data_IF_766751659952
#
_entry.id   IF_766751659952
#
_cell.length_a   1.000
_cell.length_b   1.000
_cell.length_c   1.000
_cell.angle_alpha   90.00
_cell.angle_beta   90.00
_cell.angle_gamma   90.00
#
_symmetry.space_group_name_H-M   'P 1'
#
loop_
_entity.id
_entity.type
_entity.pdbx_description
1 polymer ?
#
# COMPACT_ATOMS: atom_id res chain seq x y z
N UNK A 1 9.05 13.05 8.13
CA UNK A 1 7.92 13.35 6.68
C UNK A 1 8.23 12.55 5.96
N UNK A 2 7.18 11.40 5.40
CA UNK A 2 7.12 10.54 4.78
C UNK A 2 7.80 10.71 3.22
N UNK A 3 8.55 10.12 2.93
CA UNK A 3 9.04 10.03 1.60
C UNK A 3 7.96 9.90 0.20
N UNK A 4 7.99 10.66 -0.43
CA UNK A 4 7.50 11.24 -1.68
C UNK A 4 7.91 10.41 -3.00
N UNK A 5 7.22 9.94 -3.83
CA UNK A 5 7.31 9.09 -4.72
C UNK A 5 8.59 9.68 -5.40
N UNK A 6 8.13 10.79 -5.85
CA UNK A 6 9.56 11.73 -6.69
C UNK A 6 11.46 11.61 -5.89
N UNK A 7 10.93 11.50 -4.59
CA UNK A 7 12.23 11.62 -3.71
C UNK A 7 12.62 10.05 -3.68
N UNK A 8 11.95 9.46 -3.93
CA UNK A 8 11.75 7.71 -3.76
C UNK A 8 12.52 6.81 -5.23
N UNK A 9 12.36 7.96 -6.55
CA UNK A 9 12.91 7.18 -7.83
C UNK A 9 14.00 8.13 -8.00
N UNK A 10 14.38 9.53 -7.30
CA UNK A 10 15.33 9.75 -7.73
C UNK A 10 16.22 8.91 -6.50
N UNK A 11 15.86 8.80 -5.35
CA UNK A 11 17.27 8.20 -4.31
C UNK A 11 17.97 6.62 -4.77
N UNK A 12 16.61 5.94 -5.75
CA UNK A 12 16.72 4.61 -5.92
C UNK A 12 17.12 4.22 -7.31
N UNK A 13 16.56 5.14 -8.01
CA UNK A 13 16.70 4.70 -9.57
C UNK A 13 17.93 6.19 -10.32
N UNK A 14 18.47 6.84 -9.56
CA UNK A 14 18.77 8.56 -10.40
C UNK A 14 17.66 8.84 -11.19
N UNK A 15 16.21 8.61 -11.23
CA UNK A 15 15.04 8.92 -12.72
C UNK A 15 14.81 10.09 -11.47
N UNK A 16 14.79 11.14 -12.56
CA UNK A 16 14.09 12.37 -12.38
C UNK A 16 13.62 13.14 -13.35
N UNK A 17 12.15 13.98 -12.98
CA UNK A 17 11.58 14.92 -13.82
C UNK A 17 11.23 15.95 -13.15
N UNK A 18 10.09 17.17 -13.93
CA UNK A 18 9.46 18.06 -13.70
C UNK A 18 8.40 17.72 -12.77
N UNK A 19 7.72 16.42 -12.97
CA UNK A 19 6.84 15.62 -12.08
C UNK A 19 6.66 14.19 -12.07
N UNK A 20 5.68 13.09 -12.05
CA UNK A 20 6.00 11.88 -11.42
C UNK A 20 5.75 11.55 -12.64
N UNK A 21 5.04 11.53 -13.65
CA UNK A 21 4.73 11.06 -14.73
C UNK A 21 6.44 10.86 -15.71
N UNK A 22 7.18 12.56 -15.47
CA UNK A 22 8.60 12.44 -16.28
C UNK A 22 9.13 11.34 -16.17
N UNK A 23 9.20 11.40 -14.86
CA UNK A 23 10.15 10.83 -13.60
C UNK A 23 10.36 9.59 -13.90
N UNK A 24 9.06 8.86 -14.26
CA UNK A 24 8.69 7.40 -14.14
C UNK A 24 9.15 6.88 -15.53
N UNK A 25 9.27 7.78 -16.61
CA UNK A 25 9.23 7.37 -18.50
C UNK A 25 10.73 8.01 -18.17
N UNK A 26 11.72 8.48 -17.31
CA UNK A 26 13.42 8.63 -17.33
C UNK A 26 14.01 7.60 -16.64
N UNK A 27 13.09 6.91 -15.92
CA UNK A 27 13.83 5.40 -15.57
C UNK A 27 14.06 4.45 -17.18
N UNK A 28 15.65 4.11 -17.51
CA UNK A 28 15.56 3.31 -18.01
C UNK A 28 15.31 2.50 -17.96
N UNK A 29 15.35 1.43 -16.57
CA UNK A 29 15.45 0.11 -15.71
C UNK A 29 13.76 -0.06 -15.94
N UNK A 30 12.88 0.11 -16.37
CA UNK A 30 11.42 0.11 -16.83
C UNK A 30 11.10 0.08 -18.74
N UNK A 31 12.09 0.27 -19.39
CA UNK A 31 12.06 -0.41 -20.26
C UNK A 31 11.43 -1.54 -20.72
N UNK A 32 10.86 -2.17 -21.71
CA UNK A 32 10.56 -2.91 -22.08
C UNK A 32 9.48 -4.06 -21.26
N UNK A 33 9.26 -3.32 -19.82
CA UNK A 33 8.51 -3.68 -18.89
C UNK A 33 6.82 -3.30 -19.09
N UNK A 34 6.05 -4.33 -19.59
CA UNK A 34 5.00 -4.20 -19.92
C UNK A 34 4.04 -5.04 -18.78
N UNK A 35 2.44 -4.30 -18.95
CA UNK A 35 1.40 -4.91 -17.98
C UNK A 35 0.99 -6.50 -18.74
N UNK A 36 0.88 -7.05 -17.66
CA UNK A 36 0.14 -8.51 -17.21
C UNK A 36 -1.34 -8.41 -19.06
N UNK A 37 -1.24 -9.28 -19.04
CA UNK A 37 -1.78 -9.84 -20.32
C UNK A 37 -3.46 -9.89 -19.79
N UNK A 38 -3.62 -10.34 -18.77
CA UNK A 38 -4.58 -10.71 -17.60
C UNK A 38 -4.69 -10.11 -15.96
N UNK A 39 -6.29 -9.37 -15.91
CA UNK A 39 -6.18 -8.92 -14.48
C UNK A 39 -6.18 -10.21 -13.37
N UNK A 40 -6.28 -11.18 -13.84
CA UNK A 40 -5.86 -12.25 -12.85
C UNK A 40 -4.04 -12.44 -12.79
N UNK A 41 -4.08 -11.22 -11.92
CA UNK A 41 -2.60 -11.40 -11.93
C UNK A 41 -2.10 -11.25 -10.20
N UNK A 42 -0.60 -11.32 -9.93
CA UNK A 42 -0.17 -10.95 -8.05
C UNK A 42 -0.52 -9.10 -8.30
N UNK A 43 -0.44 -8.68 -9.01
CA UNK A 43 -0.32 -6.64 -8.84
C UNK A 43 -1.99 -6.72 -8.15
N UNK A 44 -2.79 -7.66 -8.42
CA UNK A 44 -4.20 -7.09 -7.71
C UNK A 44 -4.44 -8.22 -6.80
N UNK A 45 -4.49 -9.09 -6.82
CA UNK A 45 -5.08 -10.45 -5.22
C UNK A 45 -3.78 -10.28 -4.64
N UNK A 46 -2.50 -10.14 -4.92
CA UNK A 46 -1.53 -9.75 -3.72
C UNK A 46 -1.53 -8.34 -3.10
N UNK A 47 -1.11 -7.56 -3.74
CA UNK A 47 -0.96 -5.89 -3.66
C UNK A 47 -2.26 -5.34 -2.92
N UNK A 48 -3.61 -5.33 -3.43
CA UNK A 48 -4.80 -5.06 -3.31
C UNK A 48 -5.05 -5.84 -1.56
N UNK A 49 -4.55 -6.80 -1.27
CA UNK A 49 -5.53 -7.26 0.23
C UNK A 49 -4.19 -7.69 1.02
N UNK A 50 -2.98 -7.35 0.36
CA UNK A 50 -1.46 -7.45 1.46
C UNK A 50 -0.85 -6.03 1.71
N UNK A 51 -1.68 -4.97 0.50
CA UNK A 51 -0.78 -3.75 1.06
C UNK A 51 -1.74 -2.75 0.74
N UNK A 52 -2.71 -2.29 -0.05
CA UNK A 52 -3.64 -1.72 -0.19
C UNK A 52 -4.69 -1.61 1.23
N UNK A 53 -5.30 -2.48 1.60
CA UNK A 53 -6.22 -2.66 2.59
C UNK A 53 -5.82 -2.50 4.37
N UNK A 54 -4.46 -2.76 4.09
CA UNK A 54 -4.13 -2.82 5.46
C UNK A 54 -3.54 -1.42 6.06
N UNK A 55 -2.89 -0.55 4.83
CA UNK A 55 -2.76 0.83 4.48
C UNK A 55 -4.26 1.85 4.87
N UNK A 56 -5.11 1.72 4.17
CA UNK A 56 -6.16 1.99 4.38
C UNK A 56 -7.07 1.64 5.54
N UNK A 57 -6.99 0.74 5.74
CA UNK A 57 -7.16 0.18 7.59
C UNK A 57 -6.80 1.03 8.83
N UNK A 58 -5.18 1.15 8.52
CA UNK A 58 -4.59 2.43 9.48
C UNK A 58 -5.01 3.86 8.88
N UNK A 59 -5.14 4.36 8.12
CA UNK A 59 -5.78 5.41 7.97
C UNK A 59 -7.33 5.73 8.49
N UNK A 60 -8.30 4.94 8.54
CA UNK A 60 -9.60 4.46 9.15
C UNK A 60 -8.91 4.31 10.26
N UNK A 61 -8.66 3.98 10.74
CA UNK A 61 -8.43 4.07 12.51
C UNK A 61 -7.78 4.79 12.91
N UNK A 62 -7.20 5.51 12.49
CA UNK A 62 -6.44 6.93 12.90
C UNK A 62 -7.07 7.98 12.41
N UNK A 63 -7.93 8.41 11.90
CA UNK A 63 -8.92 9.64 11.80
C UNK A 63 -7.86 9.95 9.81
N UNK A 64 -7.43 9.25 9.03
CA UNK A 64 -6.33 9.87 7.88
C UNK A 64 -7.67 10.00 6.79
N UNK A 65 -8.08 10.42 6.06
CA UNK A 65 -8.55 9.72 5.10
C UNK A 65 -8.51 9.51 4.00
N UNK A 66 -8.29 8.20 2.98
CA UNK A 66 -8.06 7.74 1.97
C UNK A 66 -8.54 7.56 0.64
N UNK A 67 -9.52 8.37 0.65
CA UNK A 67 -10.34 8.48 -0.74
C UNK A 67 -9.85 7.48 -1.59
N UNK A 68 -8.55 7.95 -2.61
CA UNK A 68 -8.10 7.43 -3.53
C UNK A 68 -7.85 5.64 -3.20
N UNK A 69 -7.15 5.28 -2.60
CA UNK A 69 -6.79 3.79 -2.19
C UNK A 69 -7.96 3.01 -1.90
N UNK A 70 -9.01 3.55 -1.36
CA UNK A 70 -10.38 2.93 -1.22
C UNK A 70 -11.25 3.03 -2.60
N UNK A 71 -10.84 3.93 -3.03
CA UNK A 71 -11.42 3.84 -5.00
C UNK A 71 -10.94 2.52 -5.54
N UNK A 72 -9.24 2.36 -5.35
CA UNK A 72 -8.73 1.29 -6.32
C UNK A 72 -9.03 0.08 -5.34
N UNK A 73 -9.11 0.38 -4.27
CA UNK A 73 -9.64 -1.14 -3.55
C UNK A 73 -10.75 -1.59 -4.53
N UNK A 74 -12.12 -0.42 -4.20
CA UNK A 74 -13.02 -0.63 -5.07
C UNK A 74 -13.24 -1.61 -6.60
N UNK A 75 -12.69 -0.80 -6.96
CA UNK A 75 -12.45 -1.23 -8.31
C UNK A 75 -11.81 -2.61 -8.69
N UNK A 76 -10.83 -3.09 -7.60
CA UNK A 76 -10.34 -4.59 -8.00
C UNK A 76 -11.21 -5.45 -7.15
N UNK A 77 -11.92 -4.65 -6.18
CA UNK A 77 -12.95 -5.86 -5.24
C UNK A 77 -13.60 -6.12 -7.17
N UNK A 78 -14.40 -5.04 -7.46
CA UNK A 78 -15.37 -5.33 -8.43
C UNK A 78 -14.45 -6.19 -9.64
N UNK A 79 -13.79 -6.02 -10.10
CA UNK A 79 -13.01 -6.76 -11.39
C UNK A 79 -12.85 -8.60 -10.64
N UNK A 80 -12.31 -8.67 -10.11
CA UNK A 80 -11.91 -9.74 -9.32
C UNK A 80 -13.21 -10.34 -8.79
N UNK A 81 -14.11 -9.84 -8.74
CA UNK A 81 -15.71 -10.56 -8.20
C UNK A 81 -15.40 -10.70 -6.76
N UNK A 82 -14.06 -9.90 -5.45
CA UNK A 82 -14.05 -10.73 -4.68
C UNK A 82 -13.91 -9.57 -3.62
N UNK A 83 -14.28 -9.55 -1.85
CA UNK A 83 -14.26 -8.94 -1.08
C UNK A 83 -12.80 -8.80 -0.52
N UNK A 84 -12.20 -7.93 -1.20
CA UNK A 84 -10.67 -7.56 -0.36
C UNK A 84 -10.99 -7.12 0.43
N UNK A 85 -11.81 -6.36 1.28
CA UNK A 85 -11.87 -5.98 2.65
C UNK A 85 -12.26 -7.35 3.51
N UNK A 86 -12.72 -8.02 3.03
CA UNK A 86 -13.00 -9.40 4.06
C UNK A 86 -11.92 -10.44 3.57
N UNK A 87 -11.09 -10.26 2.77
CA UNK A 87 -10.15 -11.15 2.64
C UNK A 87 -8.37 -10.39 3.15
N UNK A 88 -8.05 -9.59 2.98
CA UNK A 88 -7.14 -8.76 3.09
C UNK A 88 -6.70 -8.65 4.55
N UNK A 89 -5.50 -8.23 4.79
CA UNK A 89 -4.92 -7.79 6.30
C UNK A 89 -6.05 -6.68 6.59
N UNK A 90 -6.84 -6.99 7.45
CA UNK A 90 -7.07 -5.71 8.54
C UNK A 90 -6.70 -5.62 10.04
N UNK A 91 -6.27 -4.38 10.32
CA UNK A 91 -6.12 -4.42 11.88
C UNK A 91 -6.55 -5.85 13.07
N UNK A 92 -7.62 -5.61 12.69
CA UNK A 92 -8.00 -7.56 13.50
C UNK A 92 -6.85 -8.18 12.99
N UNK A 93 -6.97 -8.62 11.94
CA UNK A 93 -6.25 -10.06 11.44
C UNK A 93 -4.46 -9.54 12.02
N UNK A 94 -4.18 -8.25 11.99
CA UNK A 94 -2.72 -8.11 12.29
C UNK A 94 -2.57 -7.86 13.92
N UNK A 95 -3.51 -8.02 14.91
CA UNK A 95 -3.07 -8.18 16.10
C UNK A 95 -3.14 -6.35 16.62
N UNK A 96 -3.47 -5.26 15.50
CA UNK A 96 -3.31 -4.09 15.82
C UNK A 96 -4.99 -3.06 15.95
N UNK A 97 -5.90 -3.86 16.11
CA UNK A 97 -6.88 -2.94 16.51
C UNK A 97 -7.38 -1.95 17.23
N UNK A 98 -7.04 -2.56 18.96
CA UNK A 98 -6.87 -2.08 20.31
C UNK A 98 -5.55 -1.47 20.65
N UNK A 99 -4.68 -1.30 19.61
CA UNK A 99 -3.19 -0.77 19.49
C UNK A 99 -3.02 0.85 19.31
N UNK A 100 -2.66 1.93 20.11
CA UNK A 100 -2.81 3.43 19.58
C UNK A 100 -1.55 3.28 18.99
N UNK A 101 -0.89 4.60 18.31
CA UNK A 101 -0.23 4.44 17.69
C UNK A 101 1.08 4.67 18.03
N UNK A 102 1.16 4.33 19.34
CA UNK A 102 2.77 4.64 20.11
C UNK A 102 2.57 3.00 20.62
N UNK A 103 2.17 2.41 20.85
CA UNK A 103 1.60 0.65 21.40
C UNK A 103 2.08 -0.03 20.09
N UNK A 104 1.89 0.57 18.72
CA UNK A 104 2.43 -0.03 17.37
C UNK A 104 3.56 0.11 17.14
N UNK A 105 4.21 1.65 17.08
CA UNK A 105 5.17 1.64 16.30
C UNK A 105 6.12 0.93 18.07
N UNK A 106 6.17 0.98 19.46
CA UNK A 106 6.89 -0.25 20.24
C UNK A 106 6.81 -1.18 19.55
N UNK A 107 5.86 -2.02 19.33
CA UNK A 107 5.60 -3.10 18.72
C UNK A 107 6.33 -3.19 17.76
N UNK A 108 6.54 -3.10 16.89
CA UNK A 108 7.28 -2.81 15.73
C UNK A 108 8.51 -3.00 15.52
N UNK A 109 9.23 -2.16 16.63
CA UNK A 109 10.41 -2.01 17.18
C UNK A 109 11.50 -2.88 18.35
N UNK A 110 10.26 -3.41 19.01
CA UNK A 110 10.84 -4.34 20.21
C UNK A 110 10.26 -5.70 20.30
N UNK A 111 9.25 -5.81 19.41
CA UNK A 111 8.55 -7.31 19.11
C UNK A 111 7.51 -7.81 20.30
N UNK A 112 7.28 -6.88 21.33
CA UNK A 112 6.74 -6.91 22.52
C UNK A 112 5.11 -6.30 22.56
N UNK A 113 4.31 -7.10 22.82
CA UNK A 113 2.34 -6.41 22.68
C UNK A 113 2.48 -5.91 24.30
N UNK A 114 2.18 -4.67 24.26
CA UNK A 114 1.86 -3.94 25.55
C UNK A 114 0.91 -5.11 26.63
N UNK A 115 0.22 -6.62 26.79
CA UNK A 115 -0.50 -7.01 27.43
C UNK A 115 0.10 -8.53 27.54
N UNK A 116 1.76 -8.96 26.43
CA UNK A 116 2.48 -9.52 26.61
C UNK A 116 3.52 -9.76 28.06
#
# INVERSE_FOLDING_TARGET
>A
RAQTAMEWLKMAYDARGSDLNEAIHNNSGYYGITAPASLEHRYIFEDVPMSLVPIAALGARFGVRVRAMESIIRLACIVHHTDYWRRGRTLERLGLEDLSVGEITAYVNEGILPYD
#
